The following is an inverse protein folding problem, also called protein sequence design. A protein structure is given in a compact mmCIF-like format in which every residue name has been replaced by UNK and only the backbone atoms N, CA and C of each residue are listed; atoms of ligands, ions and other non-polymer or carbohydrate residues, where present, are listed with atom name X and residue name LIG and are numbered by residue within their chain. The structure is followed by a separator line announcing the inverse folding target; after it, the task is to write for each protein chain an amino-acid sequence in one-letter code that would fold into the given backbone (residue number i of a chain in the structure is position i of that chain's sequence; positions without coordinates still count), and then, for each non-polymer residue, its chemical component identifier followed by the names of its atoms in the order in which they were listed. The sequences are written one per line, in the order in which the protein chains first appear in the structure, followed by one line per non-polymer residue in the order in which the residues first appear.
data_IF_977813701713
#
_entry.id   IF_977813701713
#
_cell.length_a   1.000
_cell.length_b   1.000
_cell.length_c   1.000
_cell.angle_alpha   90.00
_cell.angle_beta   90.00
_cell.angle_gamma   90.00
#
_symmetry.space_group_name_H-M   'P 1'
#
loop_
_entity.id
_entity.type
_entity.pdbx_description
1 polymer ?
#
# COMPACT_ATOMS: atom_id res chain seq x y z
N UNK A 1 -2.03 17.43 18.80
CA UNK A 1 -1.13 17.50 18.10
C UNK A 1 0.27 17.42 17.85
N UNK A 2 0.41 15.96 17.42
CA UNK A 2 2.13 15.64 17.44
C UNK A 2 2.04 15.69 16.17
N UNK A 3 3.17 16.27 15.72
CA UNK A 3 3.83 16.21 14.28
C UNK A 3 3.84 15.45 13.64
N UNK A 4 3.41 15.05 12.16
CA UNK A 4 4.35 14.18 11.54
C UNK A 4 5.61 14.86 11.70
N UNK A 5 6.87 13.88 11.94
CA UNK A 5 8.34 14.70 11.39
C UNK A 5 8.10 14.67 10.03
N UNK A 6 8.12 15.88 9.91
CA UNK A 6 8.42 16.44 8.24
C UNK A 6 9.66 15.87 7.95
N UNK A 7 9.91 16.80 6.79
CA UNK A 7 11.26 16.26 5.66
C UNK A 7 12.54 16.14 6.48
N UNK A 8 13.10 14.90 6.95
CA UNK A 8 14.53 15.32 7.00
C UNK A 8 15.09 13.69 7.66
N UNK A 9 15.98 14.09 8.30
CA UNK A 9 17.30 12.49 8.24
C UNK A 9 16.88 11.68 9.44
N UNK A 10 16.16 10.23 8.93
CA UNK A 10 16.25 9.65 10.03
C UNK A 10 16.96 8.71 10.13
N UNK A 11 17.23 7.88 11.15
CA UNK A 11 18.61 6.89 11.82
C UNK A 11 17.71 5.46 11.24
N UNK A 12 18.12 5.28 10.20
CA UNK A 12 17.62 3.78 9.51
C UNK A 12 18.61 2.67 9.81
N UNK A 13 18.28 1.86 10.11
CA UNK A 13 19.15 0.26 10.65
C UNK A 13 19.51 -0.15 8.90
N UNK A 14 20.08 -0.38 8.70
CA UNK A 14 20.91 -0.94 7.92
C UNK A 14 21.55 -2.21 8.01
N UNK A 15 21.43 -3.60 7.84
CA UNK A 15 22.41 -4.43 8.35
C UNK A 15 22.45 -4.07 10.02
N UNK A 16 23.65 -3.89 10.33
CA UNK A 16 24.31 -4.00 11.74
C UNK A 16 24.05 -2.74 11.59
N UNK A 17 23.98 -1.57 11.03
CA UNK A 17 24.93 -0.40 11.42
C UNK A 17 23.45 0.66 11.70
N UNK A 18 23.57 1.91 12.64
CA UNK A 18 22.61 2.83 12.07
C UNK A 18 23.00 4.05 11.18
N UNK A 19 22.51 4.55 10.24
CA UNK A 19 22.73 5.11 9.03
C UNK A 19 21.85 6.08 8.89
N UNK A 20 21.95 7.52 8.74
CA UNK A 20 20.60 8.27 8.80
C UNK A 20 21.10 9.12 7.61
N UNK A 21 19.45 8.74 7.30
CA UNK A 21 19.20 8.82 5.47
C UNK A 21 17.79 9.59 5.36
N UNK A 22 17.92 11.05 4.55
CA UNK A 22 17.05 11.73 4.36
C UNK A 22 15.57 11.34 4.09
N UNK A 23 14.69 11.23 5.20
CA UNK A 23 13.56 10.58 4.18
C UNK A 23 12.66 12.08 3.40
N UNK A 24 12.19 12.10 2.46
CA UNK A 24 10.88 13.17 2.26
C UNK A 24 9.78 12.54 2.48
N UNK A 25 9.10 13.22 3.14
CA UNK A 25 7.65 12.40 3.57
C UNK A 25 6.58 13.63 2.88
N UNK A 26 6.60 14.59 2.21
CA UNK A 26 5.44 14.98 1.48
C UNK A 26 5.69 14.46 0.05
N UNK A 27 4.62 15.25 -0.67
CA UNK A 27 4.27 14.62 -2.09
C UNK A 27 5.38 15.09 -3.07
N UNK A 28 6.19 14.49 -3.71
CA UNK A 28 7.18 14.80 -5.04
C UNK A 28 6.32 14.53 -6.47
N UNK A 29 5.53 15.33 -6.92
CA UNK A 29 4.53 15.44 -7.80
C UNK A 29 4.08 14.05 -8.01
N UNK A 30 5.13 13.53 -9.76
CA UNK A 30 4.14 12.42 -9.96
C UNK A 30 4.82 11.31 -9.27
N UNK A 31 5.55 11.32 -8.29
CA UNK A 31 6.02 10.58 -7.44
C UNK A 31 5.11 9.93 -6.39
N UNK A 32 4.26 11.50 -6.30
CA UNK A 32 3.56 11.45 -5.34
C UNK A 32 4.43 10.98 -3.88
N UNK A 33 2.97 10.58 -2.82
CA UNK A 33 2.87 11.13 -1.37
C UNK A 33 4.02 9.63 -0.66
N UNK A 34 4.46 9.04 -0.56
CA UNK A 34 5.14 7.56 -0.18
C UNK A 34 6.17 7.33 1.36
N UNK A 35 6.47 8.57 1.67
CA UNK A 35 8.01 7.96 2.35
C UNK A 35 8.86 7.63 1.61
N UNK A 36 9.89 9.00 1.10
CA UNK A 36 10.79 8.51 0.19
C UNK A 36 11.90 8.29 0.64
N UNK A 37 12.93 7.30 0.60
CA UNK A 37 14.15 7.16 0.84
C UNK A 37 15.25 7.26 0.45
N UNK A 38 16.30 8.36 0.83
CA UNK A 38 17.40 8.63 -0.45
C UNK A 38 18.23 7.71 -0.93
N UNK A 39 18.58 7.08 -1.59
CA UNK A 39 19.84 6.31 -2.32
C UNK A 39 21.09 6.95 -2.59
N UNK A 40 20.77 7.77 -3.49
CA UNK A 40 21.71 8.31 -4.00
C UNK A 40 21.38 10.02 -4.51
N UNK A 41 22.81 10.78 -4.71
CA UNK A 41 22.65 12.27 -5.30
C UNK A 41 24.20 12.32 -6.31
N UNK A 42 23.57 12.95 -7.49
CA UNK A 42 24.79 12.84 -8.65
C UNK A 42 24.58 14.35 -9.18
N UNK A 43 26.04 14.98 -9.60
CA UNK A 43 26.30 16.01 -9.14
C UNK A 43 26.91 15.66 -11.08
N UNK A 44 25.78 16.34 -12.52
CA UNK A 44 26.07 16.45 -13.75
C UNK A 44 27.64 16.67 -13.87
N UNK A 45 28.06 17.50 -13.16
CA UNK A 45 28.92 18.76 -13.76
C UNK A 45 30.35 17.98 -12.51
N UNK A 46 30.13 16.53 -12.46
CA UNK A 46 31.36 16.02 -11.59
C UNK A 46 31.15 14.56 -12.00
N UNK A 47 32.78 14.02 -12.28
CA UNK A 47 32.61 12.25 -12.74
C UNK A 47 32.60 11.57 -11.97
N UNK A 48 32.06 12.15 -10.22
CA UNK A 48 32.18 10.77 -9.69
C UNK A 48 30.85 9.57 -9.85
N UNK A 49 30.29 10.11 -10.40
CA UNK A 49 29.13 9.03 -10.84
C UNK A 49 28.98 8.70 -12.62
N UNK A 50 30.22 8.97 -12.93
CA UNK A 50 29.49 8.85 -14.33
C UNK A 50 29.44 7.02 -14.66
N UNK A 51 28.59 6.93 -16.36
CA UNK A 51 28.14 5.37 -16.62
C UNK A 51 29.21 4.31 -16.02
N UNK A 52 30.50 4.63 -16.50
CA UNK A 52 31.73 3.70 -16.25
C UNK A 52 32.38 3.53 -14.92
N UNK A 53 31.64 4.26 -14.04
CA UNK A 53 32.61 4.24 -12.63
C UNK A 53 32.04 3.19 -11.85
N UNK A 54 32.93 2.79 -11.45
CA UNK A 54 32.90 0.96 -9.95
C UNK A 54 31.77 1.69 -9.05
N UNK A 55 31.79 2.82 -8.73
CA UNK A 55 30.43 3.08 -8.11
C UNK A 55 29.10 2.90 -8.08
N UNK A 56 28.85 2.09 -9.25
CA UNK A 56 27.81 1.68 -9.60
C UNK A 56 27.51 0.18 -9.38
N UNK A 57 28.44 -0.10 -9.30
CA UNK A 57 28.85 -2.16 -9.19
C UNK A 57 29.51 -2.57 -8.08
N UNK A 58 29.31 -1.56 -7.02
CA UNK A 58 30.84 -1.78 -5.86
C UNK A 58 29.28 -1.96 -4.92
N UNK A 59 29.59 -2.63 -3.49
CA UNK A 59 29.11 -1.73 -2.32
C UNK A 59 30.18 -0.97 -1.49
N UNK A 60 30.20 -0.13 -1.45
CA UNK A 60 30.69 1.40 -1.09
C UNK A 60 30.34 2.35 -0.60
N UNK A 61 30.39 3.03 0.15
CA UNK A 61 29.68 4.49 0.37
C UNK A 61 30.25 5.42 -0.43
N UNK A 62 29.53 7.15 -0.27
CA UNK A 62 30.64 7.68 -1.12
C UNK A 62 29.47 8.76 -0.32
N UNK A 63 30.54 9.76 0.49
CA UNK A 63 29.99 10.90 1.11
C UNK A 63 29.04 10.62 2.22
N UNK A 64 28.71 10.17 3.25
CA UNK A 64 27.12 9.90 4.66
C UNK A 64 26.89 10.80 4.66
N UNK A 65 27.59 11.78 5.08
CA UNK A 65 27.22 13.55 5.44
C UNK A 65 26.22 14.12 4.22
N UNK A 66 26.63 14.02 3.36
CA UNK A 66 25.67 14.17 1.94
C UNK A 66 24.12 13.60 2.32
N UNK A 67 23.95 12.50 2.71
CA UNK A 67 22.82 11.16 2.66
C UNK A 67 22.05 11.78 4.00
N UNK A 68 22.34 12.93 4.82
CA UNK A 68 21.35 13.88 5.69
C UNK A 68 20.72 14.63 5.60
N UNK A 69 21.08 15.51 4.21
CA UNK A 69 19.77 16.71 3.71
C UNK A 69 19.22 15.60 2.30
N UNK A 70 18.47 16.74 2.09
CA UNK A 70 17.33 16.71 1.10
C UNK A 70 17.98 17.04 -0.45
N UNK A 71 17.12 17.77 -1.21
CA UNK A 71 17.64 18.08 -2.47
C UNK A 71 18.95 19.37 -2.47
N UNK A 72 19.83 19.33 -1.89
CA UNK A 72 20.99 20.04 -2.20
C UNK A 72 21.80 19.38 -3.20
N UNK A 73 23.35 20.25 -2.97
CA UNK A 73 24.28 19.71 -4.64
C UNK A 73 25.26 18.71 -4.04
N UNK A 74 25.36 18.07 -2.69
CA UNK A 74 26.14 17.24 -2.26
C UNK A 74 25.95 15.93 -2.39
N UNK A 75 26.84 15.46 -3.52
CA UNK A 75 26.86 14.09 -4.14
C UNK A 75 27.05 12.72 -3.02
N UNK A 76 26.33 11.87 -2.99
CA UNK A 76 26.15 10.67 -2.45
C UNK A 76 25.78 9.55 -2.79
N UNK A 77 26.18 8.56 -2.22
CA UNK A 77 25.62 7.29 -2.49
C UNK A 77 25.68 6.48 -1.15
N UNK A 78 24.63 6.34 -0.80
CA UNK A 78 23.90 5.50 0.65
C UNK A 78 24.12 3.83 0.67
N UNK A 79 23.95 3.42 1.74
CA UNK A 79 24.24 1.97 1.62
C UNK A 79 22.54 1.24 1.49
N UNK A 80 21.41 2.43 1.46
CA UNK A 80 20.04 1.94 0.67
C UNK A 80 20.40 1.99 -0.87
N UNK A 81 21.59 2.01 -1.28
CA UNK A 81 21.54 1.45 -2.85
C UNK A 81 21.39 0.33 -2.90
N UNK A 82 22.31 -0.74 -2.25
CA UNK A 82 22.31 -2.34 -2.40
C UNK A 82 21.58 -2.90 -1.19
N UNK A 83 21.23 -2.46 0.20
CA UNK A 83 20.20 -3.24 0.99
C UNK A 83 19.32 -2.70 1.10
N UNK A 84 18.51 -2.03 0.57
CA UNK A 84 16.98 -1.68 0.49
C UNK A 84 15.98 -1.81 -0.45
N UNK A 85 15.35 -3.34 -0.25
CA UNK A 85 14.30 -3.16 -1.36
C UNK A 85 13.14 -2.44 -1.38
N UNK A 86 12.71 -2.21 -3.13
CA UNK A 86 11.74 -0.96 -2.83
C UNK A 86 10.44 -1.58 -3.79
N UNK A 87 9.06 -1.20 -3.94
CA UNK A 87 8.73 -1.23 -5.43
C UNK A 87 8.41 -0.48 -6.32
N UNK A 88 8.98 1.36 -5.68
CA UNK A 88 9.31 1.84 -6.54
C UNK A 88 10.45 2.98 -6.52
N UNK A 89 10.66 3.64 -7.70
CA UNK A 89 11.80 4.47 -7.72
C UNK A 89 11.14 6.19 -7.99
N UNK A 90 11.91 6.76 -7.38
CA UNK A 90 11.73 8.22 -7.44
C UNK A 90 12.73 8.94 -8.16
N UNK A 91 12.61 9.75 -9.42
CA UNK A 91 13.99 10.33 -9.88
C UNK A 91 13.99 11.30 -10.15
N UNK A 92 14.63 12.33 -9.56
CA UNK A 92 14.82 14.04 -9.71
C UNK A 92 15.73 14.34 -10.03
N UNK A 93 15.46 15.52 -10.59
CA UNK A 93 16.51 16.36 -11.18
C UNK A 93 16.12 17.90 -10.84
N UNK A 94 17.33 18.83 -10.79
CA UNK A 94 17.42 19.76 -10.09
C UNK A 94 17.91 20.96 -11.59
N UNK A 95 17.46 21.64 -12.11
CA UNK A 95 18.08 22.42 -13.10
C UNK A 95 18.01 23.72 -12.72
N UNK A 96 19.31 24.39 -12.50
CA UNK A 96 18.35 26.03 -11.53
C UNK A 96 17.77 25.92 -10.41
N UNK A 97 17.17 26.25 -10.21
CA UNK A 97 15.98 26.29 -9.00
C UNK A 97 14.73 25.32 -9.42
N UNK A 98 14.83 24.99 -10.71
CA UNK A 98 13.37 23.62 -10.88
C UNK A 98 13.82 22.30 -10.47
N UNK A 99 12.93 21.75 -9.63
CA UNK A 99 13.16 20.58 -9.30
C UNK A 99 11.90 19.75 -10.12
N UNK A 100 12.30 18.79 -10.60
CA UNK A 100 11.25 17.90 -11.29
C UNK A 100 11.38 16.27 -11.20
N UNK A 101 10.38 15.56 -11.19
CA UNK A 101 10.45 14.17 -10.76
C UNK A 101 9.60 13.06 -11.31
N UNK A 102 9.70 11.92 -11.72
CA UNK A 102 9.18 11.10 -12.31
C UNK A 102 9.39 9.98 -11.55
N UNK A 103 8.54 8.91 -11.47
CA UNK A 103 8.06 7.70 -11.04
C UNK A 103 8.71 6.57 -12.14
N UNK A 104 9.15 5.31 -11.31
CA UNK A 104 9.19 3.99 -12.17
C UNK A 104 8.84 2.79 -11.54
N UNK A 105 7.84 2.61 -11.67
CA UNK A 105 6.93 1.29 -11.23
C UNK A 105 8.08 -0.18 -11.62
N UNK A 106 8.67 -0.22 -10.60
CA UNK A 106 10.25 -1.63 -11.27
C UNK A 106 10.20 -1.89 -9.45
N UNK A 107 9.97 -3.31 -9.16
CA UNK A 107 10.10 -4.00 -7.76
C UNK A 107 11.68 -4.43 -7.57
N UNK A 108 12.45 -4.35 -6.74
CA UNK A 108 13.14 -5.16 -7.02
C UNK A 108 13.92 -5.04 -5.40
N UNK A 109 15.19 -5.88 -5.38
CA UNK A 109 15.42 -6.36 -4.06
C UNK A 109 16.78 -5.01 -3.50
N UNK A 110 17.38 -4.44 -4.12
CA UNK A 110 17.88 -3.26 -4.12
C UNK A 110 18.66 -2.55 -5.56
N UNK A 111 18.67 -1.26 -5.91
CA UNK A 111 19.31 -0.85 -6.97
C UNK A 111 20.35 -0.75 -7.50
N UNK A 112 21.37 -1.62 -6.27
CA UNK A 112 22.53 -2.12 -6.69
C UNK A 112 21.77 -3.82 -7.93
N UNK A 113 20.41 -4.63 -7.36
CA UNK A 113 20.52 -5.53 -7.93
C UNK A 113 19.97 -5.15 -9.20
N UNK A 114 19.69 -4.11 -9.91
CA UNK A 114 19.23 -3.68 -11.13
C UNK A 114 20.31 -2.77 -11.82
N UNK A 115 21.21 -2.93 -11.65
CA UNK A 115 22.38 -1.74 -12.23
C UNK A 115 23.35 -2.17 -12.18
N UNK A 116 24.04 -3.64 -11.15
CA UNK A 116 25.86 -3.97 -10.76
C UNK A 116 25.91 -4.74 -12.02
N UNK A 117 25.02 -6.14 -12.25
CA UNK A 117 25.63 -6.73 -13.40
C UNK A 117 25.44 -6.26 -15.22
N UNK A 118 25.38 -4.70 -15.08
CA UNK A 118 25.05 -4.49 -16.61
C UNK A 118 24.10 -4.30 -17.29
N UNK A 119 23.37 -5.47 -17.00
CA UNK A 119 22.13 -5.94 -17.71
C UNK A 119 21.34 -4.70 -18.16
N UNK A 120 20.96 -4.80 -19.14
CA UNK A 120 19.58 -3.64 -20.05
C UNK A 120 18.25 -4.21 -19.50
N UNK A 121 18.06 -3.24 -18.34
CA UNK A 121 16.36 -3.75 -18.57
C UNK A 121 15.34 -2.43 -19.29
N UNK A 122 14.64 -2.90 -19.90
CA UNK A 122 13.62 -2.20 -20.01
C UNK A 122 12.66 -1.41 -19.12
N UNK A 123 12.33 -0.35 -19.07
CA UNK A 123 11.23 0.54 -19.08
C UNK A 123 10.13 0.90 -20.01
N UNK A 124 8.62 1.57 -19.74
CA UNK A 124 8.27 1.88 -20.16
C UNK A 124 7.16 3.41 -20.03
N UNK A 125 8.06 4.01 -19.69
CA UNK A 125 7.16 5.47 -19.31
C UNK A 125 7.19 6.37 -19.93
N UNK A 126 7.52 5.83 -21.46
CA UNK A 126 7.76 6.42 -22.80
C UNK A 126 8.56 8.32 -22.56
N UNK A 127 9.23 8.76 -23.74
CA UNK A 127 10.08 9.55 -23.75
C UNK A 127 9.22 10.94 -23.41
N UNK A 128 8.33 11.29 -23.71
CA UNK A 128 7.19 12.61 -22.72
C UNK A 128 7.36 12.70 -21.07
N UNK A 129 7.22 11.40 -20.52
CA UNK A 129 7.92 11.26 -19.22
C UNK A 129 9.51 11.43 -18.79
N UNK A 130 10.75 11.19 -19.87
CA UNK A 130 11.72 11.46 -19.77
C UNK A 130 11.98 12.81 -19.94
N UNK A 131 11.19 13.83 -20.68
CA UNK A 131 11.39 14.92 -20.74
C UNK A 131 10.97 15.99 -19.88
N UNK A 132 10.14 15.70 -18.75
CA UNK A 132 9.46 16.25 -17.67
C UNK A 132 10.43 16.45 -16.38
N UNK A 133 11.80 15.82 -16.88
CA UNK A 133 12.95 15.81 -15.62
C UNK A 133 13.63 17.11 -16.20
N UNK A 134 13.71 17.59 -17.37
CA UNK A 134 14.29 18.81 -17.87
C UNK A 134 13.42 20.17 -18.59
N UNK A 135 11.94 19.81 -18.30
CA UNK A 135 11.01 20.73 -18.44
C UNK A 135 10.91 21.27 -20.17
N UNK A 136 10.71 22.57 -19.97
CA UNK A 136 10.12 23.01 -21.94
C UNK A 136 11.60 23.09 -22.22
N UNK A 137 12.92 22.97 -21.56
CA UNK A 137 14.04 23.13 -22.94
C UNK A 137 14.72 21.64 -22.41
N UNK A 138 13.95 20.29 -22.34
CA UNK A 138 14.18 18.98 -22.79
C UNK A 138 14.64 18.82 -24.44
N UNK A 139 15.25 18.40 -25.11
CA UNK A 139 15.49 17.89 -26.44
C UNK A 139 16.12 16.60 -26.46
N UNK A 140 15.14 15.74 -27.50
CA UNK A 140 16.09 14.40 -27.63
C UNK A 140 15.79 13.79 -29.27
N UNK A 141 16.41 13.30 -29.90
CA UNK A 141 16.66 13.14 -31.45
C UNK A 141 15.43 12.34 -31.51
N UNK A 142 14.32 11.74 -32.52
CA UNK A 142 13.07 11.13 -32.60
C UNK A 142 12.90 9.15 -33.04
N UNK A 143 14.30 8.81 -32.75
CA UNK A 143 14.16 7.43 -33.07
C UNK A 143 15.25 6.96 -31.95
N UNK A 144 14.95 5.33 -32.21
CA UNK A 144 16.07 4.59 -31.03
C UNK A 144 15.12 4.42 -29.91
N UNK A 145 14.59 5.36 -29.07
CA UNK A 145 13.85 5.32 -28.16
C UNK A 145 14.15 4.36 -27.07
N UNK A 146 15.63 4.18 -26.76
CA UNK A 146 15.54 2.73 -25.69
C UNK A 146 15.55 3.65 -24.62
N UNK A 147 14.52 3.12 -23.33
CA UNK A 147 14.45 3.24 -22.04
C UNK A 147 14.89 2.33 -21.08
N UNK A 148 15.23 2.82 -20.01
CA UNK A 148 15.28 1.91 -18.82
C UNK A 148 16.71 1.88 -17.95
N UNK A 149 16.73 0.56 -17.11
CA UNK A 149 18.33 0.00 -16.86
C UNK A 149 19.15 -0.21 -17.49
N UNK A 150 20.71 0.74 -17.75
CA UNK A 150 21.67 0.29 -18.03
C UNK A 150 21.75 0.32 -19.50
N UNK A 151 20.91 1.73 -20.25
CA UNK A 151 20.90 1.87 -21.34
C UNK A 151 22.22 2.16 -22.16
N UNK A 152 22.35 1.33 -23.12
CA UNK A 152 23.64 1.67 -24.21
C UNK A 152 23.18 1.76 -25.56
N UNK A 153 23.57 2.52 -26.02
CA UNK A 153 23.79 2.34 -27.42
C UNK A 153 24.43 1.29 -28.43
N UNK A 154 24.43 0.89 -29.19
CA UNK A 154 25.24 -0.40 -30.02
C UNK A 154 27.08 -0.02 -29.87
N UNK A 155 27.09 1.20 -29.87
CA UNK A 155 28.59 1.67 -29.85
C UNK A 155 28.52 1.85 -28.17
N UNK A 156 29.37 1.63 -27.08
CA UNK A 156 29.87 1.91 -26.16
C UNK A 156 30.52 3.70 -26.09
N UNK A 157 30.61 4.18 -27.39
CA UNK A 157 31.13 5.90 -26.92
C UNK A 157 30.19 6.59 -27.56
N UNK A 158 28.69 6.06 -27.86
CA UNK A 158 27.78 7.09 -27.91
C UNK A 158 27.02 7.50 -26.64
N UNK A 159 26.05 7.36 -26.62
CA UNK A 159 24.83 8.03 -25.37
C UNK A 159 24.52 6.75 -24.70
N UNK A 160 24.70 6.97 -23.13
CA UNK A 160 24.70 5.79 -22.86
C UNK A 160 24.38 6.18 -21.09
N UNK A 161 23.60 5.34 -20.31
CA UNK A 161 22.63 6.17 -19.12
C UNK A 161 22.14 4.77 -18.19
N UNK A 162 23.35 4.45 -16.70
CA UNK A 162 22.23 4.23 -15.74
C UNK A 162 21.64 3.88 -15.54
N UNK A 163 20.54 4.91 -15.65
CA UNK A 163 18.95 5.12 -15.52
C UNK A 163 18.53 6.14 -16.29
N UNK A 164 17.82 5.90 -17.81
CA UNK A 164 18.05 7.02 -18.47
C UNK A 164 16.86 6.38 -19.70
N UNK A 165 16.95 6.89 -20.82
CA UNK A 165 16.48 7.14 -22.12
C UNK A 165 17.39 7.85 -23.08
N UNK A 166 17.83 7.04 -24.10
CA UNK A 166 18.92 7.54 -25.43
C UNK A 166 17.88 7.00 -26.63
N UNK A 167 18.44 8.37 -27.70
CA UNK A 167 17.71 8.49 -28.91
C UNK A 167 18.83 8.89 -29.71
N UNK A 168 18.34 8.55 -31.16
CA UNK A 168 19.27 9.38 -32.24
C UNK A 168 18.16 9.50 -33.64
N UNK A 169 18.94 10.00 -34.63
CA UNK A 169 17.51 10.33 -35.65
C UNK A 169 17.74 9.03 -36.37
N UNK A 170 18.49 7.91 -36.46
CA UNK A 170 18.43 6.91 -37.78
C UNK A 170 17.33 6.08 -37.30
N UNK A 171 17.03 5.12 -37.69
CA UNK A 171 16.17 3.77 -37.56
C UNK A 171 16.36 2.75 -36.51
N UNK A 172 17.76 3.08 -36.21
CA UNK A 172 18.35 1.56 -35.15
C UNK A 172 18.98 2.60 -34.35
N UNK A 173 19.61 1.71 -33.01
CA UNK A 173 20.25 2.00 -32.13
C UNK A 173 21.73 2.67 -32.04
N UNK A 174 22.52 2.29 -32.84
CA UNK A 174 23.72 2.08 -33.58
C UNK A 174 24.62 3.85 -32.95
N UNK A 175 23.91 5.09 -32.81
CA UNK A 175 25.13 6.22 -33.31
C UNK A 175 23.96 7.19 -32.39
N UNK A 176 23.78 6.28 -30.83
CA UNK A 176 22.85 7.61 -30.11
C UNK A 176 23.37 8.61 -29.76
N UNK A 177 22.95 10.15 -30.33
CA UNK A 177 23.87 11.28 -29.97
C UNK A 177 22.73 12.08 -28.92
N UNK A 178 21.90 11.96 -28.58
CA UNK A 178 21.06 12.22 -27.30
C UNK A 178 20.31 11.48 -26.28
N UNK A 179 20.28 11.97 -24.86
CA UNK A 179 20.06 11.33 -23.96
C UNK A 179 19.30 12.32 -22.37
N UNK A 180 18.62 11.57 -22.06
CA UNK A 180 18.31 11.96 -20.67
C UNK A 180 18.17 10.89 -19.51
N UNK A 181 19.04 11.25 -18.49
CA UNK A 181 19.05 10.21 -17.69
C UNK A 181 20.46 10.22 -16.44
N UNK A 182 20.41 9.48 -15.68
CA UNK A 182 21.17 9.12 -14.08
C UNK A 182 22.49 8.25 -14.73
N UNK A 183 23.64 8.71 -14.31
CA UNK A 183 24.89 8.13 -14.30
C UNK A 183 25.52 7.97 -16.09
N UNK A 184 25.39 9.09 -16.53
CA UNK A 184 25.70 9.12 -18.29
C UNK A 184 26.94 9.62 -18.58
N UNK A 185 26.93 9.27 -20.23
CA UNK A 185 28.51 9.24 -20.50
C UNK A 185 28.36 9.05 -22.14
N UNK A 186 29.92 9.25 -22.74
CA UNK A 186 29.44 9.06 -24.36
C UNK A 186 29.05 10.39 -25.02
N UNK A 187 29.73 10.08 -26.44
CA UNK A 187 28.87 11.82 -27.24
C UNK A 187 27.65 12.11 -27.10
N UNK A 188 27.33 13.41 -27.14
CA UNK A 188 27.87 14.36 -27.36
C UNK A 188 29.04 15.15 -26.41
N UNK A 189 28.34 14.76 -25.13
CA UNK A 189 29.72 15.27 -23.99
C UNK A 189 29.37 14.17 -22.89
N UNK A 190 31.09 13.76 -22.99
CA UNK A 190 30.84 12.38 -21.86
C UNK A 190 31.37 12.95 -20.70
N UNK A 191 31.81 14.08 -20.32
CA UNK A 191 31.91 14.70 -18.86
C UNK A 191 30.37 15.03 -17.85
N UNK A 192 29.51 15.18 -19.58
CA UNK A 192 27.73 15.34 -18.48
C UNK A 192 27.16 14.19 -18.20
N UNK A 193 27.41 13.86 -17.12
CA UNK A 193 27.02 12.58 -16.20
C UNK A 193 25.31 12.62 -16.04
N UNK A 194 24.53 13.45 -15.72
CA UNK A 194 23.64 13.42 -15.43
C UNK A 194 22.65 15.09 -16.06
N UNK A 195 21.63 14.80 -16.40
CA UNK A 195 20.92 15.42 -17.04
C UNK A 195 20.25 15.71 -18.61
N UNK A 196 20.42 16.29 -19.52
CA UNK A 196 19.93 15.71 -21.22
C UNK A 196 21.09 16.65 -22.02
N UNK A 197 21.47 15.75 -22.57
CA UNK A 197 22.16 16.32 -24.06
C UNK A 197 21.69 16.00 -25.36
N UNK A 198 22.14 16.35 -26.01
CA UNK A 198 20.97 16.05 -27.69
C UNK A 198 21.86 17.37 -28.66
N UNK A 199 22.72 16.25 -29.67
CA UNK A 199 23.03 16.97 -30.80
C UNK A 199 22.58 16.36 -31.91
N UNK A 200 22.69 16.81 -33.17
CA UNK A 200 22.11 16.30 -34.87
C UNK A 200 21.19 16.16 -34.86
N UNK A 201 20.20 17.22 -35.11
CA UNK A 201 18.68 17.61 -35.38
C UNK A 201 17.43 17.05 -34.26
N UNK A 202 18.26 17.53 -33.03
CA UNK A 202 16.86 17.07 -32.05
C UNK A 202 15.45 17.68 -32.00
N UNK A 203 15.20 17.38 -31.43
CA UNK A 203 13.09 18.06 -31.27
C UNK A 203 13.11 19.31 -30.90
N UNK A 204 14.26 19.95 -29.83
CA UNK A 204 14.08 21.17 -29.57
C UNK A 204 15.58 21.66 -29.33
N UNK A 205 15.85 21.52 -30.41
CA UNK A 205 17.46 22.80 -30.83
C UNK A 205 18.94 21.28 -29.99
N UNK A 206 19.89 21.73 -30.48
CA UNK A 206 20.98 21.97 -29.24
C UNK A 206 20.92 21.68 -27.83
N UNK A 207 21.15 20.89 -27.33
CA UNK A 207 21.09 20.94 -25.22
C UNK A 207 21.92 20.19 -24.89
N UNK A 208 22.70 20.95 -23.99
CA UNK A 208 23.70 20.39 -23.07
C UNK A 208 23.38 21.12 -21.64
N UNK A 209 22.43 20.65 -20.49
CA UNK A 209 21.82 20.70 -19.46
C UNK A 209 22.56 19.73 -18.28
N UNK A 210 23.61 20.21 -17.50
CA UNK A 210 23.72 19.35 -16.63
C UNK A 210 22.41 19.89 -15.28
N UNK A 211 22.43 18.64 -14.38
CA UNK A 211 21.46 18.68 -13.27
C UNK A 211 21.86 18.20 -12.39
N UNK A 212 21.59 18.31 -10.88
CA UNK A 212 21.88 17.44 -9.87
C UNK A 212 20.71 17.08 -9.86
N UNK A 213 20.92 15.65 -9.34
CA UNK A 213 20.28 14.36 -9.68
C UNK A 213 19.68 13.53 -8.27
N UNK A 214 19.01 13.15 -8.25
CA UNK A 214 18.47 12.51 -6.73
C UNK A 214 17.26 11.23 -7.05
N UNK A 215 18.01 9.91 -6.59
CA UNK A 215 17.54 8.90 -6.83
C UNK A 215 16.83 8.78 -5.40
N UNK A 216 15.51 8.01 -4.90
CA UNK A 216 14.87 7.27 -3.58
C UNK A 216 14.23 6.40 -4.34
N UNK A 217 14.29 5.68 -3.12
CA UNK A 217 13.76 4.25 -2.83
C UNK A 217 11.88 4.26 -2.29
N UNK A 218 11.23 3.74 -2.88
CA UNK A 218 9.78 3.58 -2.35
C UNK A 218 10.09 2.68 -1.63
N UNK A 219 10.68 2.80 -0.10
CA UNK A 219 10.74 0.89 0.42
C UNK A 219 10.04 0.34 0.12
N UNK A 220 10.22 -1.02 0.33
CA UNK A 220 9.30 -2.52 0.56
C UNK A 220 9.26 -2.42 2.60
N UNK A 221 9.37 -1.32 3.06
CA UNK A 221 8.63 -1.33 4.25
C UNK A 221 8.51 0.35 4.87
N UNK A 222 7.60 0.61 4.80
CA UNK A 222 7.52 1.95 5.50
C UNK A 222 5.79 1.78 5.50
N UNK A 223 5.41 0.84 6.66
CA UNK A 223 4.37 0.89 7.52
C UNK A 223 4.80 2.04 8.78
N UNK A 224 4.14 3.62 8.40
CA UNK A 224 4.19 4.80 9.23
C UNK A 224 4.11 4.25 10.53
N UNK A 225 3.84 5.34 11.03
CA UNK A 225 3.26 5.77 12.63
C UNK A 225 3.56 4.24 13.47
N UNK A 226 5.05 3.55 13.59
CA UNK A 226 5.11 2.67 14.86
C UNK A 226 4.48 1.19 13.78
N UNK A 227 4.01 1.10 12.55
CA UNK A 227 3.60 0.19 11.74
C UNK A 227 4.55 -1.19 11.37
N UNK A 228 4.36 -2.16 11.12
CA UNK A 228 4.79 -3.30 10.79
C UNK A 228 5.31 -3.90 9.36
N UNK A 229 5.67 -4.17 8.94
CA UNK A 229 5.54 -5.07 7.41
C UNK A 229 5.68 -6.50 7.06
N UNK A 230 4.92 -6.60 6.95
CA UNK A 230 4.28 -8.11 6.45
C UNK A 230 4.80 -8.68 5.06
N UNK A 231 5.74 -9.04 4.08
CA UNK A 231 5.65 -9.87 2.78
C UNK A 231 4.79 -11.29 2.53
N UNK A 232 4.87 -11.13 1.07
CA UNK A 232 3.81 -12.10 0.29
C UNK A 232 5.05 -12.41 -0.89
N UNK A 233 5.28 -14.24 -0.38
CA UNK A 233 6.69 -14.49 -1.12
C UNK A 233 5.80 -15.19 -2.74
N UNK A 234 4.47 -15.81 -2.56
CA UNK A 234 4.35 -16.50 -3.99
C UNK A 234 4.35 -14.97 -4.62
N UNK A 235 3.34 -14.33 -4.52
CA UNK A 235 2.95 -13.12 -5.44
C UNK A 235 3.80 -11.90 -5.70
N UNK A 236 4.98 -12.14 -4.83
CA UNK A 236 6.06 -10.60 -4.96
C UNK A 236 5.15 -9.62 -4.58
N UNK A 237 4.59 -9.58 -3.42
CA UNK A 237 4.12 -8.38 -2.95
C UNK A 237 4.40 -8.27 -0.96
N UNK A 238 3.79 -6.95 -0.95
CA UNK A 238 3.95 -6.67 0.94
C UNK A 238 2.40 -6.18 1.22
N UNK A 239 2.42 -6.48 3.00
CA UNK A 239 1.46 -5.33 3.05
C UNK A 239 1.72 -5.11 4.73
N UNK A 240 1.13 -4.11 5.64
CA UNK A 240 0.94 -3.33 6.68
C UNK A 240 0.52 -3.49 8.32
N UNK A 241 0.99 -3.97 8.87
CA UNK A 241 0.17 -3.87 10.37
C UNK A 241 0.38 -3.20 11.58
N UNK A 242 -0.24 -2.39 11.36
CA UNK A 242 -0.49 -0.87 12.14
C UNK A 242 -1.41 -0.83 14.44
N UNK A 243 0.03 -0.09 14.50
CA UNK A 243 -0.40 -0.05 16.42
C UNK A 243 -1.22 1.31 16.12
N UNK A 244 -2.48 0.81 17.00
CA UNK A 244 -3.40 2.14 16.81
C UNK A 244 -2.79 3.22 17.18
N UNK A 245 -3.27 4.86 17.26
CA UNK A 245 -5.00 4.87 16.25
C UNK A 245 -4.43 4.35 14.88
N UNK A 246 -3.50 3.96 14.63
CA UNK A 246 -3.06 3.82 13.19
C UNK A 246 -3.39 3.25 12.42
N UNK A 247 -4.14 3.25 11.18
CA UNK A 247 -4.56 2.07 10.33
C UNK A 247 -4.31 2.49 8.80
N UNK A 248 -5.04 1.64 7.49
CA UNK A 248 -4.38 1.37 6.56
C UNK A 248 -3.51 0.81 6.17
N UNK A 249 -3.21 -0.39 4.96
CA UNK A 249 -2.03 -0.49 4.50
C UNK A 249 -0.39 -0.26 4.46
N UNK A 250 -0.39 0.91 4.73
CA UNK A 250 1.15 1.64 5.44
C UNK A 250 0.99 2.34 7.17
N UNK A 251 0.16 1.92 7.20
CA UNK A 251 -0.49 2.68 8.79
C UNK A 251 -0.10 4.25 9.08
N UNK A 252 -0.10 4.80 8.07
CA UNK A 252 -0.24 6.19 7.94
C UNK A 252 -1.40 7.03 8.12
N UNK A 253 -2.72 6.66 8.67
CA UNK A 253 -3.97 7.34 8.84
C UNK A 253 -4.13 7.13 10.36
N UNK A 254 -4.35 8.48 11.15
CA UNK A 254 -4.91 8.23 12.77
C UNK A 254 -6.34 8.52 12.24
N UNK A 255 -7.18 7.27 13.19
CA UNK A 255 -8.17 7.42 13.17
C UNK A 255 -8.99 8.53 13.77
N UNK A 256 -9.34 9.21 13.25
CA UNK A 256 -10.03 10.89 13.73
C UNK A 256 -11.30 10.57 13.01
N UNK A 257 -12.34 11.46 13.77
CA UNK A 257 -13.36 11.62 13.76
C UNK A 257 -14.11 11.52 12.25
N UNK A 258 -15.51 10.77 11.69
CA UNK A 258 -16.70 11.24 10.89
C UNK A 258 -16.13 11.00 9.37
N UNK A 259 -16.50 9.93 9.07
CA UNK A 259 -16.79 9.70 7.24
C UNK A 259 -18.59 9.77 7.34
N UNK A 260 -18.47 10.19 5.74
CA UNK A 260 -19.87 10.38 4.70
C UNK A 260 -19.87 9.04 3.65
N UNK A 261 -21.40 9.08 3.95
CA UNK A 261 -21.60 8.10 3.25
C UNK A 261 -21.68 7.82 1.40
N UNK A 262 -21.02 7.05 0.85
CA UNK A 262 -21.33 6.43 -0.60
C UNK A 262 -20.30 5.64 -0.74
N UNK A 263 -20.39 4.82 -1.79
CA UNK A 263 -20.36 3.40 -2.29
C UNK A 263 -20.09 1.55 -1.36
N UNK A 264 -20.69 1.35 -1.59
CA UNK A 264 -21.12 -0.19 -1.84
C UNK A 264 -21.98 -1.00 -1.54
N UNK A 265 -23.35 -0.73 -2.35
CA UNK A 265 -23.95 -2.25 -2.78
C UNK A 265 -24.00 -2.66 -3.59
N UNK A 266 -23.27 -4.07 -3.88
CA UNK A 266 -23.71 -4.93 -4.59
C UNK A 266 -23.94 -6.42 -4.24
N UNK A 267 -24.55 -7.16 -4.30
CA UNK A 267 -24.93 -8.23 -4.56
C UNK A 267 -24.31 -9.46 -4.01
N UNK A 268 -25.29 -10.00 -3.07
CA UNK A 268 -25.07 -11.32 -2.43
C UNK A 268 -26.32 -12.35 -2.62
N UNK A 269 -26.50 -13.23 -3.85
CA UNK A 269 -27.26 -14.33 -3.54
C UNK A 269 -26.03 -15.99 -3.97
N UNK A 270 -26.74 -16.75 -2.79
CA UNK A 270 -26.50 -18.65 -3.17
C UNK A 270 -25.16 -19.02 -2.08
N UNK A 271 -25.79 -19.83 -1.38
CA UNK A 271 -25.13 -20.88 -0.63
C UNK A 271 -23.51 -21.50 -0.63
N UNK A 272 -23.28 -21.29 0.80
CA UNK A 272 -21.76 -21.69 1.05
C UNK A 272 -21.72 -22.81 1.01
N UNK A 273 -19.61 -22.93 0.46
CA UNK A 273 -18.91 -24.14 0.86
C UNK A 273 -17.95 -23.87 -0.26
N UNK A 274 -16.49 -24.03 0.08
CA UNK A 274 -15.30 -24.44 -0.70
C UNK A 274 -14.99 -22.78 -1.34
N UNK A 275 -15.88 -22.26 -1.96
CA UNK A 275 -15.26 -21.33 -3.70
C UNK A 275 -15.19 -19.68 -3.00
N UNK A 276 -15.28 -19.48 -1.65
CA UNK A 276 -15.20 -17.88 -1.55
C UNK A 276 -13.77 -17.41 -1.27
N UNK A 277 -13.07 -18.12 -1.37
CA UNK A 277 -11.82 -18.00 -1.04
C UNK A 277 -10.84 -17.01 -2.12
N UNK A 278 -11.77 -16.82 -3.91
CA UNK A 278 -11.29 -16.25 -4.68
C UNK A 278 -11.58 -15.17 -5.54
N UNK A 279 -12.35 -14.43 -4.74
CA UNK A 279 -13.35 -13.31 -5.28
C UNK A 279 -13.56 -12.05 -4.76
N UNK A 280 -13.40 -12.33 -2.96
CA UNK A 280 -13.34 -10.83 -2.83
C UNK A 280 -11.84 -10.96 -1.63
N UNK A 281 -11.03 -11.02 -2.04
CA UNK A 281 -9.79 -10.74 -1.08
C UNK A 281 -9.40 -9.81 0.11
N UNK A 282 -10.11 -8.70 -0.69
CA UNK A 282 -9.98 -7.27 0.44
C UNK A 282 -10.99 -7.32 1.71
N UNK A 283 -12.41 -7.68 1.82
CA UNK A 283 -12.91 -7.62 2.72
C UNK A 283 -12.57 -8.46 4.14
N UNK A 284 -11.93 -9.33 3.51
CA UNK A 284 -11.31 -10.58 4.77
C UNK A 284 -9.68 -10.43 5.54
N UNK A 285 -9.15 -8.82 4.38
CA UNK A 285 -7.78 -9.07 4.99
C UNK A 285 -8.01 -7.17 4.97
N UNK A 286 -9.00 -6.72 5.01
CA UNK A 286 -9.16 -5.16 5.22
C UNK A 286 -9.22 -4.33 6.85
N UNK A 287 -8.00 -4.17 7.52
CA UNK A 287 -8.47 -3.60 8.82
C UNK A 287 -9.20 -1.94 9.22
N UNK A 288 -10.00 -2.26 10.03
CA UNK A 288 -11.13 -2.22 10.50
C UNK A 288 -10.94 -0.99 12.33
N UNK A 289 -12.12 -0.34 12.61
CA UNK A 289 -12.11 0.39 13.84
C UNK A 289 -13.17 0.26 13.91
N UNK A 290 -14.22 0.39 13.35
CA UNK A 290 -15.87 0.22 13.97
C UNK A 290 -16.77 -0.31 12.98
N UNK A 291 -16.99 -1.34 13.71
CA UNK A 291 -18.14 -2.16 12.89
C UNK A 291 -19.65 -1.59 12.47
N UNK A 292 -20.12 -1.67 11.21
CA UNK A 292 -21.76 -1.38 11.25
C UNK A 292 -22.45 -2.78 10.67
N UNK A 293 -23.24 -3.20 11.97
CA UNK A 293 -24.09 -4.36 11.17
C UNK A 293 -25.26 -4.02 10.32
N UNK A 294 -25.97 -4.61 9.70
CA UNK A 294 -27.34 -3.86 9.37
C UNK A 294 -28.35 -5.26 8.68
N UNK A 295 -29.60 -5.15 9.12
CA UNK A 295 -30.56 -6.34 9.03
C UNK A 295 -31.44 -5.85 7.98
N UNK A 296 -31.79 -6.32 6.36
CA UNK A 296 -32.78 -5.90 5.76
C UNK A 296 -34.06 -7.41 6.11
N UNK A 297 -35.24 -7.10 6.19
CA UNK A 297 -36.03 -8.33 6.40
C UNK A 297 -36.89 -7.89 5.48
N UNK A 298 -37.19 -8.62 4.51
CA UNK A 298 -38.56 -8.75 3.87
C UNK A 298 -38.07 -7.30 3.08
N UNK A 299 -39.51 -6.58 2.80
CA UNK A 299 -39.55 -5.26 2.04
C UNK A 299 -39.18 -3.86 2.94
N UNK A 300 -38.91 -4.58 4.38
CA UNK A 300 -38.60 -3.27 5.45
C UNK A 300 -37.26 -2.25 5.22
N UNK A 301 -37.46 -1.23 5.75
CA UNK A 301 -36.16 -0.17 5.68
C UNK A 301 -35.20 -1.15 6.19
N UNK A 302 -33.77 -1.11 6.08
CA UNK A 302 -32.42 -1.67 6.78
C UNK A 302 -32.39 -1.05 8.10
N UNK A 303 -32.39 -2.05 9.13
CA UNK A 303 -31.87 -1.47 10.30
C UNK A 303 -30.49 -1.38 10.68
N UNK A 304 -29.65 -0.62 11.29
CA UNK A 304 -28.37 -0.62 11.37
C UNK A 304 -27.94 -0.72 13.30
N UNK A 305 -26.61 -0.96 13.62
CA UNK A 305 -26.36 -0.43 14.64
C UNK A 305 -24.68 -0.68 14.44
N UNK A 306 -23.95 0.55 14.80
CA UNK A 306 -22.81 0.69 14.67
C UNK A 306 -21.67 0.80 15.99
N UNK A 307 -20.71 -0.15 16.13
CA UNK A 307 -19.51 0.26 17.22
C UNK A 307 -18.31 -0.07 17.12
N UNK A 308 -17.36 0.54 17.82
CA UNK A 308 -15.48 0.39 18.00
C UNK A 308 -15.41 -1.00 18.33
N UNK A 309 -14.90 -1.69 17.08
CA UNK A 309 -13.91 -2.86 16.96
C UNK A 309 -12.86 -2.80 16.33
N UNK A 310 -11.54 -2.48 16.63
CA UNK A 310 -10.65 -2.60 16.41
C UNK A 310 -10.32 -3.82 15.97
N UNK A 311 -10.39 -4.18 14.57
CA UNK A 311 -9.35 -5.29 14.17
C UNK A 311 -8.66 -5.58 12.89
N UNK A 312 -7.90 -6.47 12.80
CA UNK A 312 -6.80 -6.28 11.90
C UNK A 312 -7.54 -7.12 10.29
N UNK A 313 -8.62 -7.83 10.41
CA UNK A 313 -9.15 -7.95 9.54
C UNK A 313 -10.76 -8.51 9.98
N UNK A 314 -11.43 -9.14 9.36
CA UNK A 314 -13.00 -9.52 9.89
C UNK A 314 -12.16 -11.04 10.22
N UNK A 315 -11.73 -11.56 9.03
CA UNK A 315 -10.94 -13.34 9.24
C UNK A 315 -10.31 -12.90 10.51
N UNK A 316 -9.77 -11.83 11.54
CA UNK A 316 -9.01 -11.91 12.78
C UNK A 316 -10.03 -12.15 13.52
N UNK A 317 -10.79 -11.71 13.59
CA UNK A 317 -12.22 -11.58 14.54
C UNK A 317 -12.69 -13.25 14.74
N UNK A 318 -13.15 -13.74 13.55
CA UNK A 318 -13.97 -14.94 13.22
C UNK A 318 -13.35 -16.23 13.08
N UNK A 319 -11.95 -16.40 12.20
CA UNK A 319 -11.64 -17.64 11.37
C UNK A 319 -11.08 -18.44 12.67
N UNK A 320 -10.24 -17.91 13.65
CA UNK A 320 -10.12 -18.49 14.72
C UNK A 320 -10.96 -19.22 15.36
N UNK A 321 -12.66 -19.07 15.75
CA UNK A 321 -13.26 -19.56 16.36
C UNK A 321 -13.27 -19.19 17.56
N UNK A 322 -12.37 -18.31 18.34
CA UNK A 322 -11.76 -17.76 19.66
C UNK A 322 -13.36 -16.76 19.84
N UNK A 323 -13.77 -16.63 21.35
CA UNK A 323 -14.81 -15.91 21.55
C UNK A 323 -14.60 -14.56 21.80
N UNK A 324 -14.92 -13.65 21.53
CA UNK A 324 -14.61 -12.05 21.82
C UNK A 324 -15.64 -11.37 21.81
N UNK A 325 -16.11 -10.82 22.92
CA UNK A 325 -16.94 -10.22 23.56
C UNK A 325 -17.21 -8.86 23.13
N UNK A 326 -18.56 -8.57 22.93
CA UNK A 326 -18.66 -7.13 22.45
C UNK A 326 -19.90 -6.23 23.95
N UNK A 327 -19.94 -4.88 24.01
CA UNK A 327 -20.28 -4.38 24.65
C UNK A 327 -21.77 -3.30 24.26
N UNK A 328 -21.98 -3.89 23.15
CA UNK A 328 -23.24 -3.27 22.69
C UNK A 328 -24.62 -3.30 23.87
N UNK A 329 -24.85 -4.48 24.56
CA UNK A 329 -26.04 -5.05 25.13
C UNK A 329 -27.25 -5.24 24.32
N UNK A 330 -28.05 -6.40 25.27
CA UNK A 330 -28.98 -6.57 24.67
C UNK A 330 -30.34 -5.99 23.30
N UNK A 331 -30.16 -4.73 24.10
CA UNK A 331 -31.42 -3.82 23.32
C UNK A 331 -30.55 -3.11 22.08
N UNK A 332 -29.52 -3.00 22.12
CA UNK A 332 -28.46 -2.57 20.90
C UNK A 332 -28.70 -3.56 19.82
N UNK A 333 -28.54 -4.68 19.95
CA UNK A 333 -28.96 -5.87 19.16
C UNK A 333 -30.07 -6.15 19.04
N UNK A 334 -31.30 -5.65 19.27
CA UNK A 334 -32.69 -5.93 18.94
C UNK A 334 -32.90 -4.94 18.08
N UNK A 335 -32.49 -3.84 17.78
CA UNK A 335 -32.56 -2.71 16.95
C UNK A 335 -32.31 -2.92 15.62
N UNK A 336 -31.80 -4.32 15.36
CA UNK A 336 -31.59 -5.17 13.89
C UNK A 336 -32.91 -5.56 13.29
N UNK A 337 -33.92 -6.08 14.32
CA UNK A 337 -35.08 -6.41 13.93
C UNK A 337 -36.26 -5.87 14.35
N UNK A 338 -35.91 -4.50 15.26
CA UNK A 338 -36.56 -3.66 15.22
C UNK A 338 -38.18 -4.34 16.63
N UNK A 339 -39.00 -3.77 16.40
CA UNK A 339 -40.37 -4.26 17.18
C UNK A 339 -40.44 -5.96 17.17
N UNK A 340 -39.99 -6.37 16.32
CA UNK A 340 -40.36 -8.29 16.01
C UNK A 340 -39.11 -8.61 16.59
N UNK A 341 -38.39 -8.08 17.03
CA UNK A 341 -37.19 -8.39 17.99
C UNK A 341 -37.40 -9.70 19.33
N UNK A 342 -36.95 -10.42 19.30
CA UNK A 342 -37.30 -11.69 20.70
C UNK A 342 -36.21 -12.70 21.26
N UNK A 343 -35.81 -12.07 22.07
CA UNK A 343 -34.43 -12.56 22.79
C UNK A 343 -34.73 -12.61 23.95
N UNK A 344 -34.31 -14.01 24.93
CA UNK A 344 -33.93 -14.69 26.19
C UNK A 344 -33.56 -13.37 27.08
N UNK A 345 -34.00 -13.36 28.58
CA UNK A 345 -33.42 -12.28 29.67
C UNK A 345 -31.71 -12.75 30.19
N UNK A 346 -32.40 -13.87 30.77
CA UNK A 346 -31.40 -14.03 31.65
C UNK A 346 -30.24 -14.19 31.61
N UNK A 347 -29.90 -14.90 30.72
CA UNK A 347 -28.45 -15.16 30.19
C UNK A 347 -27.87 -14.85 28.50
N UNK A 348 -27.65 -13.49 28.59
CA UNK A 348 -26.51 -12.52 27.12
C UNK A 348 -25.36 -13.07 27.02
N UNK A 349 -24.91 -13.65 26.09
CA UNK A 349 -23.71 -13.42 25.43
C UNK A 349 -23.58 -12.68 24.51
N UNK A 350 -22.57 -11.94 24.07
CA UNK A 350 -22.85 -11.17 22.83
C UNK A 350 -21.32 -10.98 22.41
N UNK A 351 -21.15 -10.92 20.97
CA UNK A 351 -20.02 -10.69 20.26
C UNK A 351 -19.40 -11.38 18.99
N UNK A 352 -18.31 -12.29 18.93
CA UNK A 352 -18.18 -12.48 17.76
C UNK A 352 -17.65 -14.25 18.29
N UNK A 353 -17.99 -15.14 17.53
CA UNK A 353 -18.02 -16.95 17.66
C UNK A 353 -18.98 -16.92 18.85
N UNK A 354 -19.79 -16.43 19.81
CA UNK A 354 -20.88 -16.40 20.41
C UNK A 354 -21.52 -17.61 20.24
N UNK A 355 -21.25 -18.65 21.22
CA UNK A 355 -21.80 -20.00 21.38
C UNK A 355 -22.38 -20.46 22.53
N UNK A 356 -23.47 -21.23 22.94
CA UNK A 356 -24.07 -21.65 24.22
C UNK A 356 -23.14 -22.93 24.42
N UNK A 357 -23.03 -23.41 25.67
CA UNK A 357 -22.21 -24.55 26.31
C UNK A 357 -22.61 -25.91 25.23
N UNK A 358 -23.70 -26.27 25.11
CA UNK A 358 -24.49 -27.41 24.07
C UNK A 358 -23.67 -27.62 22.79
N UNK A 359 -23.14 -28.42 21.87
CA UNK A 359 -23.35 -28.29 21.14
C UNK A 359 -24.27 -27.99 20.03
N UNK A 360 -25.48 -28.13 19.98
CA UNK A 360 -27.03 -27.88 19.69
C UNK A 360 -26.91 -26.55 19.88
N UNK A 361 -26.82 -25.85 20.93
CA UNK A 361 -27.05 -24.56 21.14
C UNK A 361 -27.22 -23.61 19.92
N UNK A 362 -27.36 -22.68 20.65
CA UNK A 362 -27.85 -21.84 19.82
C UNK A 362 -26.09 -20.64 19.70
N UNK A 363 -25.41 -20.73 18.39
CA UNK A 363 -24.35 -20.12 17.80
C UNK A 363 -24.63 -18.77 17.25
N UNK A 364 -22.97 -18.16 16.86
CA UNK A 364 -23.26 -16.76 15.77
C UNK A 364 -21.72 -16.70 15.58
N UNK A 365 -21.32 -16.63 13.89
CA UNK A 365 -19.76 -15.71 14.20
C UNK A 365 -20.12 -14.26 14.43
N UNK A 366 -20.66 -13.53 14.69
CA UNK A 366 -21.43 -11.96 14.68
C UNK A 366 -22.38 -11.96 15.53
N UNK A 367 -23.17 -11.84 17.19
CA UNK A 367 -24.47 -11.88 17.32
C UNK A 367 -24.41 -11.83 18.90
N UNK A 368 -25.42 -11.91 19.34
CA UNK A 368 -26.25 -12.06 20.95
C UNK A 368 -26.64 -13.19 21.02
N UNK A 369 -26.75 -14.33 22.12
CA UNK A 369 -27.79 -15.60 22.30
C UNK A 369 -28.01 -15.08 23.51
N UNK A 370 -29.33 -15.75 24.00
CA UNK A 370 -29.99 -15.50 24.85
C UNK A 370 -30.62 -16.73 25.56
N UNK A 371 -30.73 -16.83 26.93
CA UNK A 371 -31.13 -18.26 27.37
C UNK A 371 -32.15 -17.28 28.61
N UNK A 372 -33.03 -18.20 28.99
CA UNK A 372 -34.12 -18.40 30.41
C UNK A 372 -33.38 -19.04 31.77
N UNK A 373 -32.38 -19.53 31.31
CA UNK A 373 -31.24 -19.85 32.18
C UNK A 373 -30.14 -18.86 32.41
N UNK A 374 -29.15 -18.75 33.60
CA UNK A 374 -28.10 -17.98 33.90
C UNK A 374 -27.24 -18.49 33.41
N UNK A 375 -26.81 -19.55 32.78
CA UNK A 375 -25.44 -20.12 32.49
C UNK A 375 -25.25 -20.05 31.05
N UNK A 376 -26.18 -19.19 29.90
CA UNK A 376 -26.10 -19.86 28.62
C UNK A 376 -25.78 -21.32 28.21
N UNK A 377 -25.85 -22.21 28.79
CA UNK A 377 -25.31 -23.74 29.12
C UNK A 377 -26.45 -24.21 26.94
N UNK A 378 -27.43 -23.89 27.92
CA UNK A 378 -28.52 -24.26 26.57
C UNK A 378 -29.34 -23.05 25.85
N UNK A 379 -28.82 -22.39 25.37
CA UNK A 379 -29.43 -21.06 25.25
C UNK A 379 -30.17 -21.15 23.25
N UNK A 380 -31.63 -20.90 23.80
CA UNK A 380 -32.68 -21.04 22.52
C UNK A 380 -33.23 -19.84 21.83
N UNK A 381 -32.32 -18.83 21.96
CA UNK A 381 -33.09 -17.45 21.30
C UNK A 381 -31.23 -16.66 20.67
N UNK A 382 -31.31 -16.20 19.88
CA UNK A 382 -30.21 -15.04 19.28
C UNK A 382 -30.86 -14.26 18.28
N UNK A 383 -29.86 -13.14 17.90
CA UNK A 383 -29.63 -12.33 16.99
C UNK A 383 -28.36 -12.00 16.22
N UNK A 384 -28.25 -12.28 15.29
CA UNK A 384 -26.53 -12.70 14.63
C UNK A 384 -26.78 -12.79 13.02
N UNK A 385 -25.38 -12.63 12.56
CA UNK A 385 -25.08 -13.18 11.37
C UNK A 385 -23.74 -14.53 11.45
N UNK A 386 -24.00 -15.41 10.22
CA UNK A 386 -23.56 -16.80 10.29
C UNK A 386 -23.86 -17.47 11.26
N UNK A 387 -24.89 -17.32 11.58
CA UNK A 387 -25.81 -18.21 13.15
C UNK A 387 -26.00 -19.76 12.66
N UNK A 388 -25.78 -20.62 13.78
CA UNK A 388 -26.22 -22.11 13.45
C UNK A 388 -26.74 -22.54 14.77
N UNK A 389 -27.32 -24.43 15.00
CA UNK A 389 -27.38 -24.91 16.19
C UNK A 389 -29.06 -24.23 16.17
N UNK A 390 -29.60 -24.61 17.10
CA UNK A 390 -31.07 -24.86 17.54
C UNK A 390 -31.39 -23.02 17.49
N UNK A 391 -32.72 -22.64 17.68
CA UNK A 391 -33.92 -23.30 17.09
C UNK A 391 -33.79 -24.22 15.59
N UNK A 392 -33.07 -23.22 14.83
CA UNK A 392 -33.02 -23.59 13.35
C UNK A 392 -31.64 -23.74 12.92
N UNK A 393 -30.73 -24.69 12.26
CA UNK A 393 -29.66 -24.69 11.85
C UNK A 393 -29.49 -24.21 10.46
N UNK A 394 -30.66 -24.37 9.89
CA UNK A 394 -30.91 -23.82 8.46
C UNK A 394 -30.40 -22.30 8.13
N UNK A 395 -31.15 -21.56 9.24
CA UNK A 395 -30.99 -20.34 8.88
C UNK A 395 -30.26 -19.36 9.22
N UNK A 396 -29.23 -18.71 8.38
CA UNK A 396 -27.96 -17.90 8.82
C UNK A 396 -27.62 -16.24 9.15
N UNK A 397 -28.79 -15.39 9.38
CA UNK A 397 -28.89 -14.44 9.25
C UNK A 397 -30.47 -14.19 9.99
N UNK A 398 -30.62 -13.27 10.94
CA UNK A 398 -31.86 -12.66 11.48
C UNK A 398 -31.94 -12.81 13.03
N UNK A 399 -33.00 -13.56 13.30
CA UNK A 399 -33.44 -13.59 14.76
C UNK A 399 -34.69 -14.80 14.89
N UNK A 400 -33.98 -15.54 15.97
CA UNK A 400 -34.78 -16.68 16.29
C UNK A 400 -34.64 -17.00 17.84
N UNK A 401 -35.98 -17.00 18.27
CA UNK A 401 -36.58 -17.16 19.33
C UNK A 401 -37.09 -18.73 19.68
N UNK A 402 -36.74 -19.23 20.65
CA UNK A 402 -37.65 -20.47 20.77
C UNK A 402 -37.72 -20.64 22.54
N UNK A 403 -39.21 -21.03 22.61
CA UNK A 403 -39.61 -21.02 24.43
C UNK A 403 -39.54 -19.46 24.97
N UNK A 404 -39.43 -18.16 24.32
CA UNK A 404 -39.63 -17.12 24.28
C UNK A 404 -40.60 -16.53 24.87
N UNK A 405 -41.90 -17.24 25.91
CA UNK A 405 -43.28 -16.80 25.94
C UNK A 405 -43.34 -15.47 26.67
N UNK A 406 -42.28 -15.36 27.48
CA UNK A 406 -42.14 -14.17 28.38
C UNK A 406 -41.47 -12.81 27.74
N UNK A 407 -41.31 -12.67 26.55
CA UNK A 407 -40.74 -11.82 25.46
C UNK A 407 -41.37 -11.71 24.48
N UNK A 408 -41.07 -11.61 23.25
CA UNK A 408 -41.94 -11.30 22.03
C UNK A 408 -42.24 -12.30 21.31
N UNK A 409 -42.30 -13.90 21.99
CA UNK A 409 -42.82 -14.85 21.67
C UNK A 409 -41.72 -15.76 20.75
N UNK A 410 -42.20 -16.67 19.97
CA UNK A 410 -41.69 -17.37 19.34
C UNK A 410 -40.77 -16.55 18.08
N UNK A 411 -39.67 -16.49 17.63
CA UNK A 411 -39.79 -16.04 16.61
C UNK A 411 -38.58 -16.96 15.42
N UNK A 412 -38.48 -16.74 14.13
CA UNK A 412 -37.85 -17.43 12.88
C UNK A 412 -37.44 -16.05 12.18
N UNK A 413 -37.13 -15.24 12.05
CA UNK A 413 -37.21 -14.38 11.29
C UNK A 413 -35.61 -14.13 10.30
N UNK A 414 -35.51 -14.37 8.95
CA UNK A 414 -34.78 -13.95 8.03
C UNK A 414 -34.40 -12.91 7.74
N UNK A 415 -33.41 -12.62 7.84
CA UNK A 415 -32.81 -11.11 7.08
C UNK A 415 -31.63 -11.30 5.97
N UNK A 416 -31.47 -10.33 5.10
CA UNK A 416 -30.35 -10.15 4.61
C UNK A 416 -29.16 -9.35 5.53
N UNK A 417 -28.24 -9.48 5.98
CA UNK A 417 -26.68 -8.88 6.71
C UNK A 417 -26.28 -8.23 5.95
N UNK A 418 -25.85 -6.97 6.49
CA UNK A 418 -25.18 -6.52 6.01
C UNK A 418 -23.86 -6.30 7.25
N UNK A 419 -22.44 -6.36 6.48
CA UNK A 419 -21.05 -6.15 7.95
C UNK A 419 -20.59 -5.14 6.73
N UNK A 420 -20.76 -3.66 7.28
CA UNK A 420 -19.65 -2.94 6.79
C UNK A 420 -18.85 -2.69 7.94
N UNK A 421 -17.25 -2.34 7.02
CA UNK A 421 -16.33 -2.02 8.13
C UNK A 421 -15.24 -0.68 7.76
N UNK A 422 -15.30 -0.13 9.16
CA UNK A 422 -14.46 1.49 8.51
C UNK A 422 -13.18 1.25 9.28
#
# INVERSE_FOLDING_TARGET
MLRTDGNKAYSLQISSDKVPVYCHMTSLGACGGYGWTLVMKINGSLRTFHYDDDLWSNKKTFNLEGGKTGFDSNETKLPTYWNTPFTRICLGMKIGDQDSFIAIDKPASSLYSLIADGKYRATSLGRNTWKRLIGSRASLQRNCNKEGFNVVCTSSRHSKARIGYIANQENNCGSCDSRIGFGTGGYPDDSNTCGNEAKHDPDNRSRHARAMEYILGCLLSGCRNVGSCLSNREKQTYACSCKVPWTRDRCDAEMSKGFTLLDFVHRWKLNFAENFQKELPTYWNTSFTRICLGMKIGEQDDNFIAFDKPASSLYSLIAHGSYRVTSLGRDTWKKLIASQASLQLNCNTEGFNVRGGRSNSAKARTGIIGNDQNDCRSSDSRIGFETGGFPNDKKTCGNQARFAHNYNGNKFITAMGYVLVQ
#
